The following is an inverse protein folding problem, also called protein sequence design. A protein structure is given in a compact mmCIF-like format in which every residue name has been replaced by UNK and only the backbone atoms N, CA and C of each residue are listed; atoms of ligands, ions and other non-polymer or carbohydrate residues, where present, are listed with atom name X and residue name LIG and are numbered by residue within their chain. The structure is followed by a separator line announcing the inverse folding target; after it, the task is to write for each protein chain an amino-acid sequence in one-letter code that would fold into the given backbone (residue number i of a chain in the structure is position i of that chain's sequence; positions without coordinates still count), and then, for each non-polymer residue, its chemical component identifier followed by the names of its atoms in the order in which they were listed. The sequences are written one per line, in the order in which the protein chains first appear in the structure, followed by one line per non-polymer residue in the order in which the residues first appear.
data_IF_653623707578
#
_entry.id   IF_653623707578
#
_cell.length_a   1.000
_cell.length_b   1.000
_cell.length_c   1.000
_cell.angle_alpha   90.00
_cell.angle_beta   90.00
_cell.angle_gamma   90.00
#
_symmetry.space_group_name_H-M   'P 1'
#
loop_
_entity.id
_entity.type
_entity.pdbx_description
1 polymer ?
#
# COMPACT_ATOMS: atom_id res chain seq x y z
N UNK A 1 -3.40 19.37 -6.86
CA UNK A 1 -4.44 17.98 -6.23
C UNK A 1 -5.51 18.70 -5.56
N UNK A 2 -6.99 17.88 -6.26
CA UNK A 2 -8.31 18.32 -5.84
C UNK A 2 -8.68 17.74 -4.52
N UNK A 3 -8.61 16.60 -4.37
CA UNK A 3 -8.84 15.80 -2.78
C UNK A 3 -7.85 15.09 -2.91
N UNK A 4 -7.89 14.16 -1.63
CA UNK A 4 -7.47 13.11 -0.72
C UNK A 4 -8.14 11.56 -1.42
N UNK A 5 -7.46 10.73 -1.44
CA UNK A 5 -8.25 9.27 -1.35
C UNK A 5 -9.25 8.99 -0.41
N UNK A 6 -8.78 9.21 0.20
CA UNK A 6 -9.92 9.22 1.96
C UNK A 6 -11.31 9.58 1.09
N UNK A 7 -11.29 10.76 1.08
CA UNK A 7 -12.85 11.66 0.59
C UNK A 7 -13.35 11.08 -0.74
N UNK A 8 -12.36 10.52 -1.32
CA UNK A 8 -12.75 9.80 -2.72
C UNK A 8 -13.54 8.49 -2.84
N UNK A 9 -12.91 7.74 -1.52
CA UNK A 9 -13.82 6.48 -1.16
C UNK A 9 -15.25 6.76 -0.26
N UNK A 10 -14.86 7.74 0.75
CA UNK A 10 -16.08 8.38 1.36
C UNK A 10 -17.44 8.43 0.51
N UNK A 11 -17.23 9.59 -0.34
CA UNK A 11 -18.23 9.07 -1.46
C UNK A 11 -18.88 8.46 -2.03
N UNK A 12 -18.04 6.98 -2.12
CA UNK A 12 -18.81 5.88 -2.95
C UNK A 12 -19.39 6.22 -4.11
N UNK A 13 -18.90 4.40 -4.97
CA UNK A 13 -19.72 4.76 -5.91
C UNK A 13 -18.91 5.20 -7.35
N UNK A 14 -17.76 6.29 -7.01
CA UNK A 14 -16.91 7.57 -8.15
C UNK A 14 -15.59 6.62 -8.66
N UNK A 15 -14.68 5.28 -8.20
CA UNK A 15 -14.06 4.30 -8.62
C UNK A 15 -14.63 3.84 -8.74
N UNK A 16 -14.21 3.23 -10.01
CA UNK A 16 -14.48 2.02 -11.09
C UNK A 16 -13.16 1.18 -10.78
N UNK A 17 -12.93 0.08 -10.91
CA UNK A 17 -12.29 -1.16 -10.73
C UNK A 17 -10.78 -0.78 -11.67
N UNK A 18 -10.86 0.07 -13.49
CA UNK A 18 -9.84 0.11 -13.60
C UNK A 18 -9.18 1.84 -12.54
N UNK A 19 -9.84 2.40 -11.83
CA UNK A 19 -9.53 3.80 -11.29
C UNK A 19 -8.68 2.83 -10.02
N UNK A 20 -9.18 2.16 -9.45
CA UNK A 20 -8.69 1.71 -8.50
C UNK A 20 -7.15 1.02 -8.41
N UNK A 21 -7.41 -0.07 -9.82
CA UNK A 21 -6.12 -0.41 -10.10
C UNK A 21 -4.88 0.41 -10.13
N UNK A 22 -5.25 1.75 -11.00
CA UNK A 22 -4.76 3.09 -11.91
C UNK A 22 -3.69 3.49 -10.11
N UNK A 23 -4.77 3.93 -9.66
CA UNK A 23 -4.37 4.62 -7.99
C UNK A 23 -3.12 3.55 -7.38
N UNK A 24 -3.71 2.33 -7.36
CA UNK A 24 -2.59 1.64 -7.08
C UNK A 24 -1.29 1.37 -7.73
N UNK A 25 -1.47 1.11 -9.14
CA UNK A 25 -0.22 0.93 -9.18
C UNK A 25 0.51 2.47 -9.14
N UNK A 26 0.19 3.85 -9.14
CA UNK A 26 0.95 5.10 -8.93
C UNK A 26 1.31 5.29 -7.85
N UNK A 27 0.88 4.19 -7.04
CA UNK A 27 0.98 4.45 -5.45
C UNK A 27 2.30 3.18 -5.34
N UNK A 28 2.59 2.20 -5.80
CA UNK A 28 3.78 1.47 -5.94
C UNK A 28 4.52 1.72 -6.76
N UNK A 29 4.44 2.86 -7.82
CA UNK A 29 5.96 3.27 -8.39
C UNK A 29 6.37 4.28 -7.49
N UNK A 30 5.46 4.77 -6.24
CA UNK A 30 5.94 6.24 -5.27
C UNK A 30 6.79 5.32 -4.09
N UNK A 31 6.77 4.59 -4.03
CA UNK A 31 6.63 3.46 -2.91
C UNK A 31 7.86 2.86 -3.27
N UNK A 32 8.14 1.98 -3.99
CA UNK A 32 9.21 1.75 -5.18
C UNK A 32 10.49 2.92 -5.29
N UNK A 33 9.85 3.94 -5.22
CA UNK A 33 11.08 4.66 -5.99
C UNK A 33 11.80 5.24 -4.09
N UNK A 34 11.00 5.57 -3.11
CA UNK A 34 11.43 5.92 -1.73
C UNK A 34 11.92 4.62 -1.11
N UNK A 35 11.63 3.94 -1.16
CA UNK A 35 12.21 2.58 -1.10
C UNK A 35 13.66 2.41 -2.00
N UNK A 36 13.89 2.70 -2.95
CA UNK A 36 15.17 3.12 -3.55
C UNK A 36 16.76 2.99 -2.86
N UNK A 37 15.73 4.59 -2.06
CA UNK A 37 16.36 5.47 -1.76
C UNK A 37 16.76 4.98 0.08
N UNK A 38 15.81 3.77 0.24
CA UNK A 38 16.13 3.41 1.55
C UNK A 38 15.52 4.31 3.04
N UNK A 39 14.32 4.74 2.28
CA UNK A 39 13.48 5.73 2.98
C UNK A 39 12.17 4.47 3.13
N UNK A 40 11.90 4.73 4.56
CA UNK A 40 10.44 4.22 4.67
C UNK A 40 9.45 5.47 4.84
N UNK A 41 8.39 5.31 4.98
CA UNK A 41 7.18 6.31 5.21
C UNK A 41 6.49 6.15 6.01
N UNK A 42 6.36 4.71 6.45
CA UNK A 42 5.67 4.34 8.09
C UNK A 42 4.22 5.38 8.24
N UNK A 43 3.73 5.93 7.35
CA UNK A 43 2.52 6.26 7.26
C UNK A 43 1.64 6.61 6.22
N UNK A 44 1.64 5.48 5.55
CA UNK A 44 0.82 5.49 4.35
C UNK A 44 -0.45 5.13 4.70
N UNK A 45 -1.84 5.77 4.45
CA UNK A 45 -2.76 6.08 4.42
C UNK A 45 -4.02 6.78 3.47
N UNK A 46 -4.98 6.70 3.11
CA UNK A 46 -5.96 7.03 1.72
C UNK A 46 -5.52 8.96 2.43
N UNK A 47 -6.00 9.28 3.16
CA UNK A 47 -5.89 11.26 3.38
C UNK A 47 -4.77 11.39 3.03
N UNK A 48 -2.99 10.57 2.88
CA UNK A 48 -2.02 11.10 2.84
C UNK A 48 -1.63 10.64 1.46
N UNK A 49 -2.58 10.50 0.43
CA UNK A 49 -2.90 9.83 -0.90
C UNK A 49 -3.55 11.03 -1.86
N UNK A 50 -3.12 12.08 -2.36
CA UNK A 50 -3.48 13.00 -3.09
C UNK A 50 -4.06 12.87 -4.39
N UNK A 51 -5.05 13.08 -4.84
CA UNK A 51 -5.51 12.52 -6.34
C UNK A 51 -5.88 14.09 -7.02
N UNK A 52 -5.83 14.01 -8.53
CA UNK A 52 -6.92 15.05 -9.57
C UNK A 52 -7.84 14.54 -10.27
N UNK A 53 -8.06 15.20 -10.90
CA UNK A 53 -9.39 14.58 -12.00
C UNK A 53 -9.45 13.47 -12.67
N UNK A 54 -7.97 13.56 -13.28
CA UNK A 54 -7.44 12.31 -14.15
C UNK A 54 -6.97 11.13 -13.19
N UNK A 55 -7.27 11.50 -11.66
CA UNK A 55 -6.59 10.17 -11.00
C UNK A 55 -5.13 10.29 -10.36
N UNK A 56 -4.45 10.80 -10.99
CA UNK A 56 -3.05 10.91 -10.83
C UNK A 56 -2.56 11.22 -9.22
N UNK A 57 -1.70 10.23 -8.81
CA UNK A 57 -1.66 10.27 -7.33
C UNK A 57 -0.09 10.89 -6.77
N UNK A 58 -0.08 11.37 -5.90
CA UNK A 58 0.84 12.14 -5.06
C UNK A 58 1.02 11.59 -4.28
N UNK A 59 1.96 11.24 -3.50
CA UNK A 59 1.90 10.59 -2.43
C UNK A 59 2.78 11.46 -1.10
N UNK A 60 2.05 11.85 -0.30
CA UNK A 60 2.58 13.26 0.76
C UNK A 60 2.76 12.73 2.62
N UNK A 61 3.20 13.99 3.26
CA UNK A 61 3.05 13.62 4.77
C UNK A 61 4.31 12.92 4.97
N UNK A 62 5.32 13.51 4.81
CA UNK A 62 6.81 12.34 5.41
C UNK A 62 7.15 12.35 6.73
N UNK A 63 6.29 13.05 8.01
CA UNK A 63 6.48 13.99 8.59
C UNK A 63 7.59 12.16 9.95
N UNK A 64 6.78 11.26 9.74
CA UNK A 64 7.04 9.99 10.32
C UNK A 64 8.16 9.30 9.06
N UNK A 65 8.67 9.74 8.35
CA UNK A 65 9.60 9.03 7.45
C UNK A 65 10.91 8.76 8.22
N UNK A 66 11.89 7.52 7.78
CA UNK A 66 13.19 7.20 8.62
C UNK A 66 13.75 6.76 7.04
N UNK A 67 15.08 6.65 7.28
CA UNK A 67 15.59 6.09 6.55
C UNK A 67 16.30 4.84 7.33
N UNK A 68 16.15 3.55 6.00
CA UNK A 68 17.02 2.57 7.22
C UNK A 68 18.25 2.07 7.31
N UNK A 69 19.23 3.15 6.78
CA UNK A 69 20.74 3.63 7.15
C UNK A 69 21.33 3.61 8.12
N UNK A 70 20.53 4.98 9.20
CA UNK A 70 20.51 5.20 10.05
C UNK A 70 20.25 3.78 11.30
N UNK A 71 21.12 3.44 11.63
CA UNK A 71 20.91 2.48 12.63
C UNK A 71 20.66 3.03 14.06
N UNK A 72 19.52 3.23 14.41
CA UNK A 72 18.72 3.74 16.05
C UNK A 72 19.96 3.46 16.96
N UNK A 73 21.01 4.46 17.01
CA UNK A 73 21.49 4.65 18.04
C UNK A 73 20.59 5.65 19.23
N UNK A 74 19.75 5.37 20.00
CA UNK A 74 18.97 5.91 20.76
C UNK A 74 17.99 6.77 20.66
N UNK A 75 17.60 6.85 19.74
CA UNK A 75 16.46 7.72 19.09
C UNK A 75 15.29 6.45 19.92
N UNK A 76 14.17 6.64 20.84
CA UNK A 76 13.13 6.31 21.56
C UNK A 76 12.26 6.90 20.20
N UNK A 77 11.69 5.85 19.28
CA UNK A 77 10.51 6.22 18.68
C UNK A 77 9.87 6.92 19.47
N UNK A 78 9.23 7.89 19.20
CA UNK A 78 8.14 9.07 19.71
C UNK A 78 7.28 7.89 20.50
N UNK A 79 7.37 7.60 21.98
CA UNK A 79 6.62 6.47 23.01
C UNK A 79 5.61 7.68 22.69
N UNK A 80 3.96 7.39 22.15
CA UNK A 80 3.36 7.77 22.64
C UNK A 80 2.09 8.89 22.28
N UNK A 81 2.17 9.23 21.38
CA UNK A 81 0.88 9.92 21.46
C UNK A 81 0.02 8.94 20.23
N UNK A 82 -0.56 7.73 21.27
CA UNK A 82 -1.30 7.12 20.67
C UNK A 82 -2.83 7.14 20.74
N UNK A 83 -2.94 8.35 21.01
CA UNK A 83 -4.88 9.06 20.79
C UNK A 83 -4.93 9.52 19.80
N UNK A 84 -3.95 10.01 18.71
CA UNK A 84 -4.65 11.03 17.80
C UNK A 84 -4.65 10.47 16.37
N UNK A 85 -3.66 9.64 16.54
CA UNK A 85 -3.37 9.18 14.60
C UNK A 85 -4.14 7.43 14.52
N UNK A 86 -4.63 7.96 13.29
CA UNK A 86 -5.33 6.50 12.88
C UNK A 86 -4.07 5.36 12.55
N UNK A 87 -5.09 4.10 13.45
CA UNK A 87 -3.79 3.05 13.49
C UNK A 87 -4.52 2.24 12.19
N UNK A 88 -5.08 2.26 11.47
CA UNK A 88 -5.64 0.90 10.76
C UNK A 88 -4.37 0.76 9.62
N UNK A 89 -3.88 1.18 9.04
CA UNK A 89 -2.72 0.78 8.20
C UNK A 89 -2.01 0.61 8.81
N UNK A 90 -1.56 0.33 9.91
CA UNK A 90 0.20 -0.29 10.81
C UNK A 90 -0.10 -1.29 10.70
N UNK A 91 1.28 -1.46 10.10
CA UNK A 91 1.57 -3.33 9.80
C UNK A 91 2.15 -3.95 11.60
N UNK A 92 1.33 -5.23 11.59
CA UNK A 92 1.30 -5.67 13.22
C UNK A 92 2.78 -5.53 13.79
N UNK A 93 4.05 -5.73 13.52
CA UNK A 93 5.45 -5.67 13.65
C UNK A 93 5.36 -3.71 14.40
N UNK A 94 4.78 -2.83 13.98
CA UNK A 94 4.10 -1.54 14.33
C UNK A 94 3.99 -1.47 15.59
N UNK A 95 2.78 -2.22 15.68
CA UNK A 95 1.79 -2.45 16.57
C UNK A 95 2.54 -3.22 17.50
N UNK A 96 3.18 -4.21 17.79
CA UNK A 96 3.79 -5.17 18.52
C UNK A 96 4.90 -4.35 18.86
N UNK A 97 5.20 -3.17 18.50
CA UNK A 97 7.06 -2.55 19.20
C UNK A 97 8.23 -3.44 18.93
N UNK A 98 7.89 -4.10 17.51
CA UNK A 98 9.24 -4.91 17.31
C UNK A 98 10.38 -3.36 16.87
N UNK A 99 11.42 -3.83 16.73
CA UNK A 99 12.95 -3.42 16.77
C UNK A 99 13.20 -3.15 15.61
N UNK A 100 13.00 -4.26 14.38
CA UNK A 100 13.30 -4.22 13.36
C UNK A 100 12.14 -3.73 12.46
N UNK A 101 12.14 -2.47 11.89
CA UNK A 101 11.57 -2.39 10.55
C UNK A 101 12.17 -2.01 9.27
N UNK A 102 11.28 -2.46 8.50
CA UNK A 102 11.59 -2.84 6.97
C UNK A 102 10.83 -2.07 6.14
N UNK A 103 10.70 -2.55 4.99
CA UNK A 103 10.00 -1.97 3.75
C UNK A 103 8.65 -2.37 3.93
N UNK A 104 8.40 -3.47 4.43
CA UNK A 104 7.55 -4.16 4.72
C UNK A 104 6.97 -4.07 5.41
N UNK A 105 6.68 -2.57 6.25
CA UNK A 105 5.88 -1.81 6.66
C UNK A 105 5.03 -0.75 5.66
N UNK A 106 5.57 -0.43 4.72
CA UNK A 106 4.82 0.34 3.73
C UNK A 106 4.03 -0.50 2.68
N UNK A 107 4.24 -1.77 2.34
CA UNK A 107 3.92 -2.63 1.70
C UNK A 107 2.50 -3.50 2.56
N UNK A 108 2.33 -3.23 4.22
CA UNK A 108 1.35 -3.75 4.80
C UNK A 108 -0.10 -2.47 4.43
N UNK A 109 0.73 -1.40 4.26
CA UNK A 109 -0.50 -0.19 4.41
C UNK A 109 -0.99 0.01 3.42
N UNK A 110 0.19 -0.36 2.05
CA UNK A 110 -0.81 -0.62 0.86
C UNK A 110 -1.67 -1.54 0.68
N UNK A 111 -1.48 -2.60 1.47
CA UNK A 111 -2.46 -3.74 1.28
C UNK A 111 -3.78 -3.18 2.01
N UNK A 112 -3.66 -2.73 3.42
CA UNK A 112 -5.21 -1.95 3.98
C UNK A 112 -5.48 -0.93 2.98
N UNK A 113 -4.55 0.01 2.35
CA UNK A 113 -5.81 0.52 0.96
C UNK A 113 -6.16 -0.08 -0.41
N UNK A 114 -5.38 -1.43 -0.71
CA UNK A 114 -6.04 -1.95 -1.75
C UNK A 114 -7.57 -2.73 -0.93
N UNK A 115 -7.30 -3.11 0.12
CA UNK A 115 -8.33 -3.35 0.59
C UNK A 115 -9.32 -2.64 1.32
N UNK A 116 -9.12 -1.39 1.31
CA UNK A 116 -10.27 -0.52 1.56
C UNK A 116 -10.74 0.00 0.36
N UNK A 117 -10.31 0.21 -1.15
CA UNK A 117 -10.19 0.59 -2.65
C UNK A 117 -11.20 -0.63 -2.88
N UNK A 118 -11.00 -1.66 -2.71
CA UNK A 118 -11.97 -2.87 -2.93
C UNK A 118 -13.02 -3.11 -2.11
N UNK A 119 -13.11 -2.53 -0.76
CA UNK A 119 -13.97 -3.01 0.17
C UNK A 119 -14.93 -1.44 0.58
N UNK A 120 -14.55 -0.37 0.05
CA UNK A 120 -15.46 1.03 0.31
C UNK A 120 -14.95 1.51 1.85
N UNK A 121 -14.34 0.35 2.54
CA UNK A 121 -14.42 0.84 3.89
C UNK A 121 -12.77 0.73 4.47
N UNK A 122 -12.53 0.90 5.77
CA UNK A 122 -11.26 0.41 6.43
C UNK A 122 -11.25 -0.98 6.62
N UNK A 123 -10.49 -1.64 6.30
CA UNK A 123 -10.05 -3.17 6.10
C UNK A 123 -10.16 -3.93 7.71
N UNK A 124 -9.48 -2.92 8.31
CA UNK A 124 -9.10 -3.11 10.17
C UNK A 124 -9.24 -1.93 10.88
N UNK A 125 -10.65 -1.62 10.97
CA UNK A 125 -10.62 -0.14 11.91
C UNK A 125 -11.01 -0.61 13.68
N UNK A 126 -9.45 -1.07 14.10
CA UNK A 126 -9.47 -1.31 15.37
C UNK A 126 -9.49 0.30 16.41
N UNK A 127 -10.11 0.00 17.40
CA UNK A 127 -10.44 1.10 18.65
C UNK A 127 -9.47 1.40 19.61
N UNK A 128 -8.51 0.23 19.64
CA UNK A 128 -7.46 0.16 20.46
C UNK A 128 -6.49 -0.54 19.74
N UNK A 129 -4.70 -0.82 20.14
CA UNK A 129 -3.68 -1.15 19.70
C UNK A 129 -4.03 -2.77 19.39
N UNK A 130 -4.79 -3.54 21.04
CA UNK A 130 -4.73 -4.42 21.47
C UNK A 130 -6.39 -5.04 20.08
N UNK A 131 -7.45 -4.32 19.82
CA UNK A 131 -8.36 -4.60 19.16
C UNK A 131 -8.04 -4.51 17.50
N UNK A 132 -6.65 -3.53 17.47
CA UNK A 132 -6.30 -3.68 15.75
C UNK A 132 -5.40 -5.17 15.46
N UNK A 133 -4.87 -5.76 16.68
CA UNK A 133 -4.36 -6.96 16.50
C UNK A 133 -5.16 -8.27 16.35
N UNK A 134 -6.14 -7.98 17.15
CA UNK A 134 -7.28 -8.71 17.03
C UNK A 134 -8.08 -8.80 15.80
N UNK A 135 -8.56 -7.29 15.25
CA UNK A 135 -8.81 -7.43 14.01
C UNK A 135 -8.06 -8.06 12.96
N UNK A 136 -6.62 -8.10 12.78
CA UNK A 136 -5.93 -8.41 11.78
C UNK A 136 -5.85 -10.25 11.69
N UNK A 137 -5.53 -10.84 13.15
CA UNK A 137 -5.59 -11.86 13.22
C UNK A 137 -6.84 -12.57 12.87
N UNK A 138 -8.52 -11.73 13.45
CA UNK A 138 -9.42 -12.19 12.63
C UNK A 138 -9.31 -13.11 10.92
N UNK A 139 -8.46 -12.15 10.15
CA UNK A 139 -8.64 -12.21 8.46
C UNK A 139 -7.09 -13.08 8.49
N UNK A 140 -6.41 -12.79 9.15
CA UNK A 140 -5.36 -12.86 8.54
C UNK A 140 -4.26 -14.14 9.97
N UNK A 141 -4.00 -15.39 9.06
CA UNK A 141 -3.30 -16.15 10.01
C UNK A 141 -2.29 -15.87 10.30
N UNK A 142 -2.45 -16.45 11.92
CA UNK A 142 -1.40 -16.07 12.87
C UNK A 142 0.13 -16.30 12.23
N UNK A 143 1.27 -15.71 12.90
CA UNK A 143 2.70 -16.48 12.06
C UNK A 143 2.63 -18.06 12.93
N UNK A 144 3.23 -18.59 12.30
CA UNK A 144 3.99 -19.90 12.23
C UNK A 144 5.26 -20.03 13.17
N UNK A 145 5.36 -20.67 13.83
CA UNK A 145 6.62 -21.02 14.42
C UNK A 145 8.18 -20.73 13.89
N UNK A 146 7.97 -20.52 12.08
CA UNK A 146 8.72 -20.77 11.43
C UNK A 146 8.79 -18.76 10.81
N UNK A 147 8.12 -18.16 11.85
CA UNK A 147 7.89 -16.88 10.83
C UNK A 147 8.78 -15.74 12.29
N UNK A 148 9.47 -17.14 13.41
CA UNK A 148 10.16 -16.08 13.96
C UNK A 148 9.63 -15.02 15.15
N UNK A 149 8.23 -14.41 14.59
CA UNK A 149 7.66 -13.51 15.15
C UNK A 149 7.04 -14.33 16.91
N UNK A 150 7.29 -14.04 17.95
CA UNK A 150 6.78 -14.25 19.54
C UNK A 150 5.34 -13.25 19.30
N UNK A 151 4.08 -13.66 19.26
CA UNK A 151 2.69 -13.13 20.15
C UNK A 151 3.13 -13.05 21.41
N UNK A 152 2.74 -12.17 21.96
CA UNK A 152 2.02 -12.50 22.78
C UNK A 152 1.46 -13.37 23.64
N UNK A 153 1.25 -13.67 24.48
CA UNK A 153 0.11 -14.74 25.53
C UNK A 153 -1.13 -14.30 25.12
N UNK A 154 -0.98 -13.13 24.96
CA UNK A 154 -2.84 -12.29 24.74
C UNK A 154 -3.40 -12.87 23.65
N UNK A 155 -2.67 -12.70 22.61
CA UNK A 155 -3.13 -13.04 21.18
C UNK A 155 -3.32 -14.38 20.89
N UNK A 156 -3.07 -15.50 21.25
CA UNK A 156 -2.53 -16.63 21.09
C UNK A 156 -3.55 -17.43 21.13
N UNK A 157 -4.62 -17.01 21.64
CA UNK A 157 -6.45 -17.65 21.47
C UNK A 157 -7.00 -16.94 20.28
N UNK A 158 -6.28 -15.99 19.40
CA UNK A 158 -6.73 -15.21 18.04
C UNK A 158 -6.74 -16.05 17.55
N UNK A 159 -7.49 -17.17 16.65
CA UNK A 159 -7.33 -17.73 16.12
C UNK A 159 -8.36 -17.03 14.08
N UNK A 160 -7.72 -17.32 13.14
CA UNK A 160 -8.18 -16.32 12.23
C UNK A 160 -9.73 -17.61 12.11
N UNK A 161 -10.57 -16.20 12.01
CA UNK A 161 -12.03 -16.61 11.38
C UNK A 161 -13.13 -16.52 10.61
N UNK A 162 -12.40 -15.89 9.61
CA UNK A 162 -13.05 -15.08 8.05
C UNK A 162 -11.74 -15.11 7.35
N UNK A 163 -11.88 -14.91 6.00
CA UNK A 163 -11.12 -14.97 4.93
C UNK A 163 -10.94 -14.04 4.10
N UNK A 164 -10.26 -13.10 3.36
CA UNK A 164 -10.49 -12.40 2.22
C UNK A 164 -11.84 -12.49 1.22
N UNK A 165 -11.85 -13.37 1.24
CA UNK A 165 -13.32 -14.09 0.28
C UNK A 165 -14.74 -13.45 0.77
N UNK A 166 -15.18 -14.06 2.15
CA UNK A 166 -15.99 -13.92 2.93
C UNK A 166 -15.93 -12.39 3.20
N UNK A 167 -15.28 -11.21 3.21
CA UNK A 167 -15.20 -10.64 4.00
C UNK A 167 -15.32 -8.54 2.44
N UNK A 168 -14.44 -9.24 1.02
CA UNK A 168 -14.38 -8.37 0.00
C UNK A 168 -16.13 -8.75 -0.67
N UNK A 169 -16.91 -8.18 -1.34
CA UNK A 169 -17.55 -7.92 -2.74
C UNK A 169 -17.30 -9.16 -3.70
N UNK A 170 -18.25 -9.92 -3.73
CA UNK A 170 -18.10 -11.07 -4.92
C UNK A 170 -17.61 -10.82 -6.33
N UNK A 171 -17.96 -9.59 -6.42
CA UNK A 171 -17.50 -8.91 -7.61
C UNK A 171 -15.78 -8.29 -8.01
N UNK A 172 -15.25 -8.48 -6.68
CA UNK A 172 -13.72 -8.70 -6.60
C UNK A 172 -12.92 -8.90 -7.31
N UNK A 173 -12.25 -8.42 -8.27
CA UNK A 173 -11.36 -9.06 -9.26
C UNK A 173 -10.32 -9.91 -8.54
N UNK A 174 -10.00 -11.39 -9.25
CA UNK A 174 -9.20 -11.93 -8.51
C UNK A 174 -7.90 -11.92 -8.42
N UNK A 175 -7.49 -10.94 -9.24
CA UNK A 175 -5.42 -10.93 -9.56
C UNK A 175 -5.41 -10.01 -8.61
N UNK A 176 -6.56 -9.13 -7.68
CA UNK A 176 -6.66 -7.72 -6.95
C UNK A 176 -6.83 -8.27 -5.34
N UNK A 177 -7.45 -9.56 -5.35
CA UNK A 177 -7.46 -9.97 -3.99
C UNK A 177 -5.93 -11.58 -3.70
N UNK A 178 -5.34 -11.89 -5.12
CA UNK A 178 -4.26 -12.86 -4.56
C UNK A 178 -3.13 -11.31 -4.35
N UNK A 179 -3.54 -10.15 -5.04
CA UNK A 179 -2.22 -9.30 -4.45
C UNK A 179 -1.95 -8.67 -3.20
N UNK A 180 -3.46 -8.54 -2.58
CA UNK A 180 -4.01 -8.16 -1.52
C UNK A 180 -3.77 -9.46 -0.28
N UNK A 181 -3.34 -10.63 -0.96
CA UNK A 181 -3.18 -11.43 0.01
C UNK A 181 -1.65 -11.54 0.32
N UNK A 182 -1.14 -11.17 -1.11
CA UNK A 182 0.63 -11.29 -0.74
C UNK A 182 1.19 -10.09 -0.35
N UNK A 183 0.62 -9.08 -0.40
CA UNK A 183 0.76 -7.61 0.23
C UNK A 183 0.04 -7.98 1.97
N UNK A 184 -0.39 -8.56 2.38
CA UNK A 184 -1.21 -8.64 3.60
C UNK A 184 -0.86 -9.91 4.58
N UNK A 185 0.62 -10.29 4.44
CA UNK A 185 0.63 -11.19 5.43
C UNK A 185 1.57 -10.71 6.16
N UNK A 186 1.30 -11.65 8.03
CA UNK A 186 2.09 -11.23 8.70
C UNK A 186 3.94 -11.11 9.27
N UNK A 187 4.28 -12.09 8.91
CA UNK A 187 5.73 -11.77 8.35
C UNK A 187 6.32 -10.93 7.43
N UNK A 188 6.76 -9.45 7.66
CA UNK A 188 6.83 -8.31 7.06
C UNK A 188 7.97 -9.28 5.92
N UNK A 189 8.79 -10.09 6.00
CA UNK A 189 9.90 -10.38 4.72
C UNK A 189 9.23 -11.22 3.74
N UNK A 190 8.25 -12.03 3.80
CA UNK A 190 7.54 -12.70 2.80
C UNK A 190 6.14 -11.77 2.25
N UNK A 191 5.88 -10.41 2.51
CA UNK A 191 5.42 -9.52 1.75
C UNK A 191 5.86 -9.30 0.48
N UNK A 192 5.56 -8.98 -0.40
CA UNK A 192 5.78 -8.64 -1.72
C UNK A 192 6.61 -7.51 -1.44
N UNK A 193 7.44 -7.03 -2.26
CA UNK A 193 7.97 -5.45 -2.31
C UNK A 193 7.60 -4.70 -3.36
N UNK A 194 7.71 -3.55 -3.26
CA UNK A 194 7.18 -2.90 -4.16
C UNK A 194 7.94 -3.01 -5.65
N UNK A 195 8.64 -3.64 -6.02
CA UNK A 195 9.13 -3.75 -6.92
C UNK A 195 8.62 -5.27 -7.72
N UNK A 196 7.94 -5.97 -6.83
CA UNK A 196 7.26 -7.54 -7.03
C UNK A 196 5.97 -6.80 -7.63
N UNK A 197 5.57 -6.23 -6.43
CA UNK A 197 4.16 -5.99 -7.34
C UNK A 197 3.96 -5.57 -7.81
N UNK A 198 4.67 -4.13 -8.79
CA UNK A 198 4.81 -3.37 -10.02
C UNK A 198 4.58 -5.01 -11.35
N UNK A 199 5.07 -6.03 -10.75
CA UNK A 199 5.14 -7.01 -11.81
C UNK A 199 4.00 -7.89 -11.36
N UNK A 200 2.93 -7.72 -10.29
CA UNK A 200 1.84 -8.56 -10.42
C UNK A 200 0.71 -8.80 -11.06
N UNK A 201 0.34 -9.55 -11.88
CA UNK A 201 -1.06 -9.79 -13.01
C UNK A 201 -1.89 -8.72 -12.55
N UNK A 202 -2.02 -8.07 -11.42
CA UNK A 202 -3.42 -7.20 -10.93
C UNK A 202 -3.06 -5.74 -11.74
N UNK A 203 -1.79 -5.01 -11.63
CA UNK A 203 -1.37 -3.58 -11.75
C UNK A 203 -0.59 -3.50 -13.37
N UNK A 204 0.04 -5.28 -13.68
CA UNK A 204 0.95 -5.45 -14.95
C UNK A 204 0.22 -5.02 -16.10
N UNK A 205 -0.95 -4.91 -16.59
CA UNK A 205 -1.23 -3.85 -17.72
C UNK A 205 -1.08 -2.71 -17.96
N UNK A 206 -1.16 -1.90 -16.61
CA UNK A 206 -1.13 -0.92 -17.05
C UNK A 206 0.74 -0.04 -17.16
N UNK A 207 1.73 -1.27 -16.69
CA UNK A 207 2.79 -1.18 -16.85
C UNK A 207 3.72 -1.10 -18.00
N UNK A 208 2.80 -2.30 -18.86
CA UNK A 208 3.16 -2.67 -19.71
C UNK A 208 2.49 -1.52 -20.63
N UNK A 209 1.25 -0.33 -20.72
CA UNK A 209 0.83 0.61 -21.67
C UNK A 209 2.17 1.82 -21.50
N UNK A 210 2.69 2.07 -19.95
CA UNK A 210 3.25 2.73 -19.73
C UNK A 210 4.76 2.99 -20.45
N UNK A 211 5.27 1.60 -20.50
CA UNK A 211 6.53 1.21 -21.14
C UNK A 211 6.17 1.57 -22.65
N UNK A 212 4.88 0.66 -23.53
CA UNK A 212 5.01 1.06 -24.45
C UNK A 212 4.94 3.16 -24.53
N UNK A 213 4.33 3.92 -24.29
CA UNK A 213 3.98 5.03 -24.43
C UNK A 213 5.65 5.78 -24.17
N UNK A 214 6.37 5.41 -22.85
CA UNK A 214 7.47 5.75 -22.95
C UNK A 214 8.72 5.65 -24.49
N UNK A 215 8.67 4.47 -24.93
CA UNK A 215 9.06 4.12 -25.66
C UNK A 215 8.66 5.12 -26.78
N UNK A 216 7.45 4.79 -26.91
CA UNK A 216 6.85 5.90 -28.18
C UNK A 216 7.29 7.30 -28.42
N UNK A 217 7.03 8.29 -27.06
CA UNK A 217 7.53 9.22 -26.62
C UNK A 217 8.85 9.14 -26.71
N UNK A 218 9.96 8.21 -26.27
CA UNK A 218 11.36 8.30 -27.15
C UNK A 218 11.65 7.98 -28.14
N UNK A 219 10.96 7.56 -28.97
CA UNK A 219 10.81 6.94 -30.49
C UNK A 219 10.41 8.64 -31.11
N UNK A 220 9.26 9.14 -30.80
CA UNK A 220 8.59 10.59 -31.39
C UNK A 220 9.74 11.82 -31.02
N UNK A 221 10.96 11.26 -30.04
CA UNK A 221 11.59 12.44 -29.94
C UNK A 221 12.83 12.48 -30.48
N UNK A 222 13.37 11.40 -31.01
CA UNK A 222 13.94 11.35 -32.40
C UNK A 222 13.10 11.32 -33.64
N UNK A 223 12.14 11.58 -33.44
CA UNK A 223 11.70 12.39 -35.52
C UNK A 223 10.42 13.06 -34.95
N UNK A 224 11.63 14.95 -35.55
CA UNK A 224 10.77 16.06 -35.48
C UNK A 224 10.37 16.30 -37.33
N UNK A 225 9.82 16.84 -37.55
CA UNK A 225 8.69 16.47 -38.51
C UNK A 225 9.16 16.25 -40.25
N UNK A 226 8.15 15.74 -40.90
CA UNK A 226 8.31 15.95 -42.36
C UNK A 226 7.54 17.23 -42.68
N UNK A 227 8.83 17.94 -43.09
CA UNK A 227 9.03 19.31 -43.92
C UNK A 227 8.50 18.63 -45.24
N UNK A 228 7.14 19.06 -45.76
CA UNK A 228 6.62 19.03 -47.07
C UNK A 228 6.07 20.03 -47.38
N UNK A 229 7.11 20.98 -48.01
CA UNK A 229 7.25 21.74 -49.19
C UNK A 229 6.22 22.42 -49.03
N UNK A 230 5.95 23.76 -50.21
CA UNK A 230 5.76 24.80 -50.88
C UNK A 230 6.39 25.59 -51.20
N UNK A 231 6.46 25.73 -52.14
CA UNK A 231 7.17 27.17 -53.31
C UNK A 231 6.55 28.12 -53.26
N UNK A 232 7.50 29.46 -53.09
CA UNK A 232 6.96 30.34 -53.87
C UNK A 232 8.33 31.18 -54.18
#
# INVERSE_FOLDING_TARGET
METDLHAVIKKGNLLKDIHKCYILYQLLKATKFIHSGNVIHRDQKPSNILLDADCFVKLCDFGLARSLCQRDEGQSSPALTEYVATRWYRAPEILLSSRSYTKGVDMWSIGCILGELLLGKPLFPGTSTINQIEQILRVIPAPSSEDGVSLSNCFLTCRQRVTFEEILPSSTPLPALDLLKKLLVFNPDKRLTAEEALQHPYVKSLFALEVTLDDLTTLAGVLVPYTVLSSS
#
